data_IF_136768325776
#
_entry.id   IF_136768325776
#
_cell.length_a   1.000
_cell.length_b   1.000
_cell.length_c   1.000
_cell.angle_alpha   90.00
_cell.angle_beta   90.00
_cell.angle_gamma   90.00
#
_symmetry.space_group_name_H-M   'P 1'
#
loop_
_entity.id
_entity.type
_entity.pdbx_description
1 polymer ?
#
# COMPACT_ATOMS: atom_id res chain seq x y z
N UNK A 1 -14.49 -35.34 -94.35
CA UNK A 1 -13.80 -33.61 -95.05
C UNK A 1 -12.67 -33.18 -94.06
N UNK A 2 -12.08 -32.53 -94.05
CA UNK A 2 -10.88 -31.45 -94.18
C UNK A 2 -11.34 -30.71 -92.66
N UNK A 3 -10.48 -30.07 -91.97
CA UNK A 3 -8.99 -29.47 -91.84
C UNK A 3 -8.22 -29.96 -90.86
N UNK A 4 -7.15 -29.77 -90.78
CA UNK A 4 -5.79 -28.31 -91.15
C UNK A 4 -4.73 -28.32 -89.59
N UNK A 5 -3.63 -29.03 -89.53
CA UNK A 5 -2.73 -28.34 -89.20
C UNK A 5 -2.73 -27.56 -87.22
N UNK A 6 -1.84 -28.10 -86.47
CA UNK A 6 0.02 -27.45 -86.12
C UNK A 6 -0.06 -26.34 -86.02
N UNK A 7 0.28 -25.64 -84.76
CA UNK A 7 1.59 -26.18 -84.43
C UNK A 7 1.40 -25.44 -82.78
N UNK A 8 2.18 -25.84 -81.68
CA UNK A 8 3.54 -25.89 -81.40
C UNK A 8 3.50 -25.86 -79.58
N UNK A 9 4.67 -26.33 -78.91
CA UNK A 9 5.22 -26.83 -77.57
C UNK A 9 5.03 -25.35 -76.97
N UNK A 10 4.98 -25.90 -75.49
CA UNK A 10 5.73 -25.44 -74.25
C UNK A 10 6.03 -26.72 -73.69
N UNK A 11 6.98 -26.88 -72.76
CA UNK A 11 7.45 -27.27 -71.70
C UNK A 11 7.19 -27.13 -70.52
N UNK A 12 6.55 -27.60 -69.38
CA UNK A 12 6.01 -27.43 -68.17
C UNK A 12 7.11 -28.28 -67.22
N UNK A 13 8.19 -28.03 -66.57
CA UNK A 13 8.75 -28.72 -65.23
C UNK A 13 8.01 -28.27 -64.40
N UNK A 14 7.13 -29.96 -63.78
CA UNK A 14 6.50 -29.89 -63.05
C UNK A 14 8.05 -29.86 -61.44
N UNK A 15 7.75 -28.83 -60.72
CA UNK A 15 7.97 -28.71 -59.30
C UNK A 15 7.36 -29.77 -58.32
N UNK A 16 7.79 -30.51 -58.22
CA UNK A 16 7.25 -31.36 -56.68
C UNK A 16 7.39 -30.35 -55.37
N UNK A 17 6.38 -29.48 -54.81
CA UNK A 17 7.04 -29.23 -53.50
C UNK A 17 6.01 -30.12 -52.44
N UNK A 18 6.63 -30.58 -51.43
CA UNK A 18 6.71 -31.39 -50.85
C UNK A 18 6.26 -30.60 -49.26
N UNK A 19 4.57 -30.62 -49.33
CA UNK A 19 4.01 -29.97 -47.87
C UNK A 19 4.40 -30.73 -47.06
N UNK A 20 5.70 -30.12 -45.62
CA UNK A 20 5.53 -31.17 -44.35
C UNK A 20 4.24 -30.59 -43.87
N UNK A 21 3.25 -31.16 -43.48
CA UNK A 21 3.02 -31.52 -42.40
C UNK A 21 3.30 -30.93 -40.58
N UNK A 22 3.62 -29.72 -40.75
CA UNK A 22 4.15 -29.81 -38.65
C UNK A 22 2.91 -30.00 -37.90
N UNK A 23 3.01 -31.23 -37.38
CA UNK A 23 1.63 -31.30 -36.58
C UNK A 23 1.60 -30.40 -35.27
N UNK A 24 1.60 -29.27 -35.10
CA UNK A 24 1.58 -28.19 -33.88
C UNK A 24 1.04 -28.73 -32.84
N UNK A 25 1.52 -29.29 -31.52
CA UNK A 25 1.26 -29.43 -30.60
C UNK A 25 0.37 -28.90 -30.11
N UNK A 26 -0.60 -29.35 -29.34
CA UNK A 26 -1.28 -28.47 -28.91
C UNK A 26 -0.76 -28.25 -27.64
N UNK A 27 -0.56 -26.99 -26.92
CA UNK A 27 0.26 -26.66 -25.42
C UNK A 27 -0.93 -27.17 -24.65
N UNK A 28 -0.49 -27.94 -23.97
CA UNK A 28 -1.67 -28.79 -22.41
C UNK A 28 -1.43 -27.64 -22.01
N UNK A 29 -2.81 -27.31 -21.33
CA UNK A 29 -3.16 -26.86 -19.92
C UNK A 29 -2.30 -25.45 -19.53
N UNK A 30 -2.12 -23.92 -19.63
CA UNK A 30 -1.60 -23.08 -19.40
C UNK A 30 -1.50 -23.71 -17.82
N UNK A 31 -0.43 -23.40 -17.07
CA UNK A 31 -0.36 -23.18 -15.38
C UNK A 31 -0.82 -22.19 -14.94
N UNK A 32 -1.70 -21.74 -14.24
CA UNK A 32 -1.79 -20.74 -13.02
C UNK A 32 -0.89 -19.82 -13.05
N UNK A 33 -0.70 -18.90 -13.50
CA UNK A 33 0.57 -17.94 -12.86
C UNK A 33 0.75 -18.20 -11.79
N UNK A 34 1.51 -18.15 -10.72
CA UNK A 34 1.86 -17.87 -9.61
C UNK A 34 1.61 -16.23 -8.64
N UNK A 35 1.27 -15.70 -7.86
CA UNK A 35 1.04 -14.09 -7.75
C UNK A 35 2.80 -13.99 -8.10
N UNK A 36 2.59 -12.66 -8.67
CA UNK A 36 3.52 -11.72 -9.17
C UNK A 36 4.37 -11.33 -7.93
N UNK A 37 5.53 -12.23 -7.70
CA UNK A 37 6.61 -11.39 -6.65
C UNK A 37 7.46 -10.59 -7.26
N UNK A 38 6.59 -9.17 -6.98
CA UNK A 38 7.38 -8.15 -6.84
C UNK A 38 8.00 -7.58 -5.82
N UNK A 39 9.18 -6.44 -5.56
CA UNK A 39 9.10 -5.99 -4.43
C UNK A 39 7.85 -4.56 -3.91
N UNK A 40 6.86 -5.04 -3.04
CA UNK A 40 5.65 -4.08 -2.59
C UNK A 40 6.09 -3.68 -1.93
N UNK A 41 5.62 -2.15 -1.93
CA UNK A 41 5.95 -1.41 -0.96
C UNK A 41 4.98 -1.60 0.38
N UNK A 42 4.60 -2.56 0.68
CA UNK A 42 3.88 -2.97 2.19
C UNK A 42 3.46 -2.03 2.76
N UNK A 43 1.91 -1.80 2.97
CA UNK A 43 1.54 -0.78 4.00
C UNK A 43 0.48 -1.16 4.74
N UNK A 44 0.80 -0.92 6.05
CA UNK A 44 -0.40 -1.27 6.93
C UNK A 44 -0.32 -0.05 7.82
N UNK A 45 -1.67 1.09 7.43
CA UNK A 45 -2.16 2.03 7.79
C UNK A 45 -3.16 2.80 7.01
N UNK A 46 -3.39 4.01 7.21
CA UNK A 46 -4.56 4.51 6.89
C UNK A 46 -4.76 4.88 5.53
N UNK A 47 -5.49 4.87 4.26
CA UNK A 47 -6.11 5.15 3.57
C UNK A 47 -7.53 5.95 3.33
N UNK A 48 -7.86 6.28 2.60
CA UNK A 48 -9.28 7.09 1.77
C UNK A 48 -9.51 6.93 0.52
N UNK A 49 -10.71 6.66 0.06
CA UNK A 49 -11.06 6.85 -1.18
C UNK A 49 -12.41 8.05 -1.10
N UNK A 50 -12.43 8.73 -2.35
CA UNK A 50 -13.09 9.92 -2.55
C UNK A 50 -13.81 9.29 -3.96
N UNK A 51 -15.24 9.72 -4.19
CA UNK A 51 -16.12 9.80 -5.35
C UNK A 51 -15.02 10.08 -6.63
N UNK A 52 -14.67 11.65 -6.45
CA UNK A 52 -13.45 12.21 -7.98
C UNK A 52 -12.20 11.58 -7.24
N UNK A 53 -10.93 11.74 -8.12
CA UNK A 53 -9.59 12.13 -7.55
C UNK A 53 -9.71 13.54 -6.73
N UNK A 54 -8.81 14.06 -6.04
CA UNK A 54 -9.09 15.11 -5.45
C UNK A 54 -7.87 16.19 -5.86
N UNK A 55 -7.91 17.61 -6.69
CA UNK A 55 -7.15 18.20 -7.34
C UNK A 55 -5.96 18.28 -6.57
N UNK A 56 -4.77 18.98 -7.04
CA UNK A 56 -3.16 18.61 -6.63
C UNK A 56 -3.25 19.42 -4.95
N UNK A 57 -3.89 21.00 -5.24
CA UNK A 57 -4.13 21.64 -3.48
C UNK A 57 -4.80 20.80 -2.40
N UNK A 58 -5.56 19.95 -2.81
CA UNK A 58 -6.34 19.31 -1.93
C UNK A 58 -5.46 18.14 -1.55
N UNK A 59 -4.67 17.29 -2.40
CA UNK A 59 -3.65 16.29 -2.20
C UNK A 59 -2.38 16.86 -1.06
N UNK A 60 -2.05 17.86 -1.74
CA UNK A 60 -0.62 18.50 -0.43
C UNK A 60 -1.32 18.84 0.43
N UNK A 61 -2.59 19.93 1.10
CA UNK A 61 -2.85 19.83 1.96
C UNK A 61 -3.11 18.45 2.74
N UNK A 62 -3.70 17.41 2.40
CA UNK A 62 -3.67 16.45 3.53
C UNK A 62 -2.82 15.56 3.07
N UNK A 63 -1.18 15.73 2.77
CA UNK A 63 -0.61 15.12 2.58
C UNK A 63 0.23 15.21 3.70
N UNK A 64 0.23 16.34 4.05
CA UNK A 64 0.90 17.25 5.40
C UNK A 64 -0.05 17.05 6.83
N UNK A 65 -1.12 17.29 6.39
CA UNK A 65 -2.15 17.41 7.33
C UNK A 65 -3.12 16.41 7.94
N UNK A 66 -3.00 14.92 7.08
CA UNK A 66 -3.87 13.69 7.48
C UNK A 66 -3.12 12.71 7.81
N UNK A 67 -3.36 11.55 8.12
CA UNK A 67 -2.77 10.47 8.52
C UNK A 67 -2.52 9.85 7.70
N UNK A 68 -3.43 9.58 6.35
CA UNK A 68 -3.61 8.62 5.22
C UNK A 68 -2.39 8.66 4.37
N UNK A 69 -1.75 7.24 4.47
CA UNK A 69 -0.69 7.14 2.95
C UNK A 69 -1.24 6.50 1.06
N UNK A 70 -2.46 5.53 1.76
CA UNK A 70 -3.29 5.51 0.62
C UNK A 70 -4.61 6.72 -0.02
N UNK A 71 -4.51 6.49 -1.21
CA UNK A 71 -5.85 7.24 -1.84
C UNK A 71 -6.23 5.97 -2.97
N UNK A 72 -7.57 5.52 -2.56
CA UNK A 72 -8.54 5.14 -3.59
C UNK A 72 -8.71 6.32 -4.94
N UNK A 73 -8.73 5.65 -6.25
CA UNK A 73 -8.71 6.86 -7.12
C UNK A 73 -9.72 5.60 -8.51
N UNK A 74 -10.84 6.24 -8.30
CA UNK A 74 -11.93 5.26 -9.94
C UNK A 74 -11.06 5.72 -11.03
N UNK A 75 -10.76 5.08 -11.70
CA UNK A 75 -9.99 4.96 -12.89
C UNK A 75 -11.18 5.17 -13.92
N UNK A 76 -12.03 4.07 -14.16
CA UNK A 76 -12.63 4.12 -15.45
C UNK A 76 -14.07 2.61 -14.61
N UNK A 77 -14.76 2.32 -15.74
CA UNK A 77 -15.67 0.99 -15.36
C UNK A 77 -16.78 2.14 -16.18
N UNK A 78 -17.95 1.22 -16.35
CA UNK A 78 -19.10 1.42 -16.56
C UNK A 78 -20.13 2.11 -15.71
N UNK A 79 -19.96 1.80 -14.43
CA UNK A 79 -21.04 2.27 -13.18
C UNK A 79 -20.13 3.31 -12.46
N UNK A 80 -18.81 3.92 -12.72
CA UNK A 80 -18.36 4.93 -12.37
C UNK A 80 -18.63 6.16 -11.98
N UNK A 81 -19.05 6.46 -10.92
CA UNK A 81 -20.08 7.84 -10.44
C UNK A 81 -19.39 8.65 -10.90
N UNK A 82 -17.89 8.91 -10.90
CA UNK A 82 -17.23 10.38 -11.54
C UNK A 82 -17.14 10.41 -12.94
N UNK A 83 -17.76 11.12 -13.51
CA UNK A 83 -17.64 11.14 -15.26
C UNK A 83 -16.03 12.30 -15.54
N UNK A 84 -15.72 11.94 -16.39
CA UNK A 84 -14.43 12.67 -17.15
C UNK A 84 -14.33 14.23 -16.77
N UNK A 85 -15.78 14.95 -16.55
CA UNK A 85 -15.72 15.84 -16.54
C UNK A 85 -15.77 17.09 -15.26
N UNK A 86 -15.91 15.32 -14.51
CA UNK A 86 -15.99 15.91 -12.55
C UNK A 86 -14.46 15.65 -12.53
N UNK A 87 -13.87 14.69 -12.81
CA UNK A 87 -12.49 14.54 -12.65
C UNK A 87 -11.40 14.49 -13.45
N UNK A 88 -11.14 16.09 -13.72
CA UNK A 88 -10.78 16.57 -15.27
C UNK A 88 -9.09 17.04 -14.83
N UNK A 89 -8.41 16.50 -14.12
CA UNK A 89 -6.66 16.26 -13.23
C UNK A 89 -6.40 14.88 -12.88
N UNK A 90 -7.56 13.60 -13.43
CA UNK A 90 -6.61 12.37 -13.30
C UNK A 90 -5.90 11.74 -14.13
N UNK A 91 -5.10 12.24 -14.68
CA UNK A 91 -4.02 12.39 -15.73
C UNK A 91 -2.41 11.42 -15.36
N UNK A 92 -1.65 11.26 -16.27
CA UNK A 92 -0.97 11.27 -15.87
C UNK A 92 0.73 11.38 -15.08
N UNK A 93 0.19 12.93 -15.31
CA UNK A 93 1.19 14.08 -14.67
C UNK A 93 0.44 14.05 -12.70
N UNK A 94 -0.59 13.76 -12.71
CA UNK A 94 -1.12 13.68 -11.51
C UNK A 94 -1.06 12.09 -10.78
N UNK A 95 -0.70 11.27 -11.14
CA UNK A 95 -0.22 9.80 -11.13
C UNK A 95 1.45 10.20 -10.84
N UNK A 96 2.00 10.53 -11.60
CA UNK A 96 3.80 10.55 -11.26
C UNK A 96 3.79 11.65 -10.01
N UNK A 97 2.77 12.48 -9.77
CA UNK A 97 3.39 13.38 -8.48
C UNK A 97 2.69 13.16 -7.33
N UNK A 98 1.84 12.22 -7.25
CA UNK A 98 0.88 11.51 -5.94
C UNK A 98 2.15 10.70 -5.39
N UNK A 99 2.35 9.82 -6.77
CA UNK A 99 3.43 8.48 -6.15
C UNK A 99 4.57 9.32 -5.85
N UNK A 100 5.24 10.09 -6.28
CA UNK A 100 6.73 10.80 -6.50
C UNK A 100 6.79 11.53 -4.70
N UNK A 101 5.27 12.09 -4.70
CA UNK A 101 5.31 12.44 -2.84
C UNK A 101 4.64 11.22 -2.11
N UNK A 102 4.84 9.84 -2.30
CA UNK A 102 4.92 8.99 -1.13
C UNK A 102 3.53 8.50 -1.33
N UNK A 103 2.36 9.16 -1.99
CA UNK A 103 1.34 8.60 -1.97
C UNK A 103 0.92 7.12 -2.56
N UNK A 104 0.07 6.31 -1.64
CA UNK A 104 0.03 4.91 -2.34
C UNK A 104 -1.55 4.76 -3.30
N UNK A 105 -1.64 4.83 -4.08
CA UNK A 105 -2.50 5.24 -5.46
C UNK A 105 -3.54 3.51 -4.77
N UNK A 106 -4.12 3.19 -4.85
CA UNK A 106 -5.37 1.72 -5.15
C UNK A 106 -6.35 2.00 -6.01
N UNK A 107 -5.92 1.80 -7.38
CA UNK A 107 -6.73 2.25 -8.51
C UNK A 107 -8.09 1.29 -8.90
N UNK A 108 -9.09 1.76 -8.48
CA UNK A 108 -10.54 0.92 -8.34
C UNK A 108 -11.51 1.10 -10.13
N UNK A 109 -11.79 0.13 -10.28
CA UNK A 109 -12.80 -0.12 -11.37
C UNK A 109 -14.09 -0.61 -11.03
N UNK A 110 -14.99 0.30 -11.56
CA UNK A 110 -16.51 0.03 -11.24
C UNK A 110 -17.32 -0.16 -12.84
N UNK A 111 -17.67 -1.37 -13.26
CA UNK A 111 -17.71 -2.11 -14.28
C UNK A 111 -19.45 -2.93 -13.81
N UNK A 112 -19.37 -3.46 -14.82
CA UNK A 112 -20.82 -4.14 -14.72
C UNK A 112 -21.18 -4.98 -13.25
N UNK A 113 -22.43 -4.87 -13.03
CA UNK A 113 -22.91 -5.22 -11.45
C UNK A 113 -23.26 -6.43 -11.20
N UNK A 114 -23.60 -7.50 -9.94
CA UNK A 114 -24.27 -8.65 -9.78
C UNK A 114 -25.33 -8.01 -10.36
N UNK A 115 -25.81 -9.40 -11.30
CA UNK A 115 -27.21 -9.48 -12.35
C UNK A 115 -28.41 -9.34 -11.11
N UNK A 116 -28.72 -9.63 -10.49
CA UNK A 116 -29.70 -9.56 -9.15
C UNK A 116 -29.74 -8.12 -8.16
N UNK A 117 -28.80 -7.17 -8.74
CA UNK A 117 -28.48 -6.16 -8.40
C UNK A 117 -29.70 -5.03 -8.91
N UNK A 118 -29.67 -3.82 -8.54
CA UNK A 118 -30.68 -2.50 -9.27
C UNK A 118 -29.87 -2.03 -10.32
N UNK A 119 -28.48 -2.19 -10.74
CA UNK A 119 -27.89 -1.60 -11.78
C UNK A 119 -28.17 -1.58 -13.25
N UNK A 120 -27.61 -0.49 -13.96
CA UNK A 120 -27.51 -0.92 -15.80
C UNK A 120 -27.05 -1.24 -16.35
N UNK A 121 -25.62 -1.90 -15.99
CA UNK A 121 -24.94 -2.21 -16.41
C UNK A 121 -24.77 -3.69 -15.43
N UNK A 122 -25.17 -4.74 -15.89
CA UNK A 122 -24.66 -6.14 -14.89
C UNK A 122 -24.10 -6.96 -15.66
N UNK A 123 -23.52 -8.31 -15.06
CA UNK A 123 -22.69 -9.33 -14.97
C UNK A 123 -24.07 -10.11 -15.73
N UNK A 124 -23.61 -11.17 -16.90
CA UNK A 124 -24.30 -11.51 -17.82
C UNK A 124 -24.68 -12.82 -16.61
N UNK A 125 -25.84 -13.67 -15.98
CA UNK A 125 -26.45 -14.14 -15.22
C UNK A 125 -26.26 -15.82 -16.29
N UNK A 126 -26.40 -16.00 -17.18
CA UNK A 126 -26.82 -17.41 -17.79
C UNK A 126 -25.77 -18.39 -17.73
N UNK A 127 -26.28 -19.19 -16.95
CA UNK A 127 -25.71 -20.40 -16.44
C UNK A 127 -24.83 -21.30 -18.32
N UNK A 128 -24.98 -20.94 -19.66
CA UNK A 128 -24.37 -21.69 -20.60
C UNK A 128 -22.96 -22.10 -20.27
N UNK A 129 -22.23 -22.88 -20.70
CA UNK A 129 -21.41 -22.69 -20.88
C UNK A 129 -20.61 -22.43 -22.06
N UNK A 130 -19.60 -21.54 -21.76
CA UNK A 130 -18.74 -20.80 -23.09
C UNK A 130 -17.13 -21.29 -23.31
N UNK A 131 -16.73 -22.38 -24.24
CA UNK A 131 -15.86 -22.83 -24.67
C UNK A 131 -15.40 -23.82 -23.50
N UNK A 132 -16.53 -24.47 -22.56
CA UNK A 132 -16.50 -25.60 -21.73
C UNK A 132 -16.62 -24.94 -20.14
N UNK A 133 -16.53 -23.87 -20.15
CA UNK A 133 -17.04 -23.00 -18.69
C UNK A 133 -18.43 -22.67 -18.67
N UNK A 134 -18.83 -23.16 -17.65
CA UNK A 134 -20.40 -22.48 -17.43
C UNK A 134 -19.92 -21.15 -16.47
N UNK A 135 -21.43 -20.38 -16.90
CA UNK A 135 -21.05 -18.94 -17.05
C UNK A 135 -19.97 -18.14 -17.62
N UNK A 136 -19.64 -18.91 -18.89
CA UNK A 136 -18.68 -18.39 -19.19
C UNK A 136 -18.89 -17.02 -20.02
N UNK A 137 -20.27 -16.42 -20.79
CA UNK A 137 -20.44 -15.09 -20.70
C UNK A 137 -19.97 -14.20 -19.42
N UNK A 138 -19.97 -14.42 -18.60
CA UNK A 138 -19.59 -13.90 -17.17
C UNK A 138 -18.10 -13.49 -17.17
N UNK A 139 -17.55 -14.83 -17.22
CA UNK A 139 -15.89 -14.87 -17.61
C UNK A 139 -15.24 -13.76 -18.68
N UNK A 140 -15.70 -13.94 -19.59
CA UNK A 140 -15.53 -12.99 -20.99
C UNK A 140 -15.44 -11.70 -20.36
N UNK A 141 -16.46 -11.13 -19.59
CA UNK A 141 -17.06 -10.24 -19.35
C UNK A 141 -16.05 -9.73 -18.36
N UNK A 142 -15.21 -10.41 -17.08
CA UNK A 142 -14.62 -10.30 -16.43
C UNK A 142 -13.13 -10.12 -16.97
N UNK A 143 -12.68 -11.18 -18.19
CA UNK A 143 -11.41 -10.58 -18.80
C UNK A 143 -11.23 -9.34 -19.19
N UNK A 144 -12.38 -9.09 -20.34
CA UNK A 144 -12.80 -7.92 -21.09
C UNK A 144 -12.82 -6.58 -20.16
N UNK A 145 -13.15 -6.29 -18.59
CA UNK A 145 -12.84 -5.37 -17.66
C UNK A 145 -11.67 -5.62 -16.93
N UNK A 146 -10.65 -6.33 -17.24
CA UNK A 146 -9.21 -6.33 -16.86
C UNK A 146 -8.41 -6.20 -18.23
N UNK A 147 -8.96 -6.32 -19.62
CA UNK A 147 -8.28 -5.40 -20.35
C UNK A 147 -8.28 -4.28 -20.47
N UNK A 148 -9.42 -3.51 -20.27
CA UNK A 148 -9.86 -2.38 -20.16
C UNK A 148 -9.32 -1.49 -19.31
N UNK A 149 -9.14 -2.02 -17.90
CA UNK A 149 -8.86 -1.55 -16.64
C UNK A 149 -7.15 -1.12 -16.60
N UNK A 150 -6.66 -2.27 -17.35
CA UNK A 150 -5.11 -2.33 -17.71
C UNK A 150 -4.67 -1.48 -18.52
N UNK A 151 -5.74 -1.46 -19.81
CA UNK A 151 -5.18 0.20 -20.58
C UNK A 151 -5.49 1.22 -20.13
N UNK A 152 -6.45 1.48 -19.02
CA UNK A 152 -6.32 2.86 -18.54
C UNK A 152 -5.55 2.92 -17.62
N UNK A 153 -5.22 2.21 -16.91
CA UNK A 153 -3.94 2.39 -15.67
C UNK A 153 -2.54 2.22 -16.48
N UNK A 154 -2.49 1.67 -17.20
CA UNK A 154 -1.12 1.84 -18.55
C UNK A 154 -0.97 3.38 -19.28
N UNK A 155 -2.33 3.95 -19.43
CA UNK A 155 -2.52 5.34 -20.14
C UNK A 155 -2.25 6.80 -18.69
N UNK A 156 -2.53 5.75 -17.62
CA UNK A 156 -2.20 6.68 -16.63
C UNK A 156 -0.89 6.81 -15.62
N UNK A 157 0.03 5.70 -16.11
CA UNK A 157 1.32 5.54 -15.73
C UNK A 157 1.54 4.49 -14.66
N UNK A 158 0.36 3.73 -14.45
CA UNK A 158 0.28 2.48 -13.04
C UNK A 158 0.59 1.56 -14.20
N UNK A 159 2.22 1.06 -13.47
CA UNK A 159 2.72 -0.08 -14.40
C UNK A 159 2.47 -1.57 -14.00
N UNK A 160 2.89 -2.52 -14.95
CA UNK A 160 2.67 -3.89 -14.14
C UNK A 160 3.28 -4.38 -13.00
N UNK A 161 2.53 -5.32 -11.84
CA UNK A 161 2.86 -5.47 -10.80
C UNK A 161 2.04 -4.71 -9.58
N UNK A 162 1.12 -3.38 -9.88
CA UNK A 162 0.09 -2.61 -9.54
C UNK A 162 -1.31 -3.56 -9.20
N UNK A 163 -1.81 -3.34 -7.98
CA UNK A 163 -3.18 -4.24 -8.03
C UNK A 163 -4.17 -3.28 -8.55
N UNK A 164 -4.91 -3.92 -9.06
CA UNK A 164 -6.57 -3.05 -10.02
C UNK A 164 -7.50 -3.95 -9.15
N UNK A 165 -8.20 -3.03 -8.36
CA UNK A 165 -9.39 -2.99 -7.58
C UNK A 165 -10.64 -3.50 -8.39
N UNK A 166 -12.03 -4.05 -8.61
CA UNK A 166 -12.68 -4.46 -9.23
C UNK A 166 -13.55 -4.35 -8.06
N UNK A 167 -14.36 -3.14 -8.24
CA UNK A 167 -15.35 -2.95 -7.51
C UNK A 167 -16.87 -3.84 -7.97
N UNK A 168 -17.37 -4.63 -7.01
CA UNK A 168 -18.49 -4.85 -7.08
C UNK A 168 -19.28 -4.49 -5.89
N UNK A 169 -20.00 -3.64 -5.78
CA UNK A 169 -21.22 -3.54 -4.91
C UNK A 169 -22.05 -4.43 -4.05
N UNK A 170 -22.41 -4.08 -3.30
CA UNK A 170 -23.06 -4.39 -2.23
C UNK A 170 -24.70 -4.29 -2.45
N UNK A 171 -25.53 -5.44 -2.00
CA UNK A 171 -27.21 -5.81 -2.41
C UNK A 171 -26.78 -7.15 -3.01
N UNK A 172 -25.74 -7.95 -2.88
CA UNK A 172 -25.37 -9.16 -3.90
C UNK A 172 -26.02 -10.06 -2.98
N UNK A 173 -26.90 -11.17 -3.71
CA UNK A 173 -28.01 -11.91 -2.91
C UNK A 173 -27.52 -13.33 -3.54
N UNK A 174 -26.57 -13.98 -2.27
CA UNK A 174 -26.28 -15.20 -2.30
C UNK A 174 -27.22 -16.45 -2.18
N UNK A 175 -28.05 -16.17 -1.96
CA UNK A 175 -29.11 -17.12 -2.29
C UNK A 175 -29.63 -17.18 -3.70
N UNK A 176 -29.48 -16.42 -4.31
CA UNK A 176 -29.43 -16.35 -6.38
C UNK A 176 -28.13 -17.35 -6.25
N UNK A 177 -28.56 -18.23 -7.41
CA UNK A 177 -27.88 -18.89 -7.67
C UNK A 177 -26.62 -18.79 -8.61
N UNK A 178 -27.71 -18.28 -9.68
CA UNK A 178 -27.00 -17.44 -10.92
C UNK A 178 -26.76 -16.21 -10.46
N UNK A 179 -27.14 -15.63 -9.95
CA UNK A 179 -26.23 -14.24 -9.78
C UNK A 179 -24.99 -14.50 -8.91
N UNK A 180 -25.36 -15.42 -8.01
CA UNK A 180 -23.82 -15.72 -7.47
C UNK A 180 -23.17 -16.91 -8.39
N UNK A 181 -22.91 -17.39 -8.61
CA UNK A 181 -22.39 -18.43 -9.69
C UNK A 181 -21.52 -17.04 -10.95
N UNK A 182 -22.29 -16.64 -11.55
CA UNK A 182 -21.85 -15.42 -12.14
C UNK A 182 -21.15 -14.48 -11.84
N UNK A 183 -21.32 -13.88 -10.60
CA UNK A 183 -20.03 -12.61 -10.21
C UNK A 183 -19.01 -13.84 -9.55
N UNK A 184 -19.25 -14.51 -9.01
CA UNK A 184 -17.99 -15.66 -9.04
C UNK A 184 -16.93 -16.11 -10.46
N UNK A 185 -17.53 -16.14 -11.40
CA UNK A 185 -17.49 -16.66 -12.82
C UNK A 185 -16.76 -15.38 -13.12
N UNK A 186 -17.36 -14.10 -13.42
CA UNK A 186 -16.74 -12.83 -13.56
C UNK A 186 -15.31 -12.51 -12.94
N UNK A 187 -15.03 -12.49 -11.44
CA UNK A 187 -13.92 -12.15 -10.80
C UNK A 187 -13.33 -13.36 -11.17
N UNK A 188 -13.07 -14.06 -11.62
CA UNK A 188 -12.40 -15.20 -11.97
C UNK A 188 -11.66 -14.85 -13.30
N UNK A 189 -12.61 -14.17 -14.37
CA UNK A 189 -11.73 -13.88 -15.23
C UNK A 189 -11.30 -12.74 -15.33
N UNK A 190 -11.96 -11.45 -14.35
CA UNK A 190 -11.24 -10.47 -13.99
C UNK A 190 -9.83 -10.93 -13.92
N UNK A 191 -9.01 -11.53 -12.82
CA UNK A 191 -7.85 -12.43 -11.79
C UNK A 191 -7.57 -12.68 -13.03
N UNK A 192 -8.11 -13.90 -13.70
CA UNK A 192 -7.08 -14.18 -14.76
C UNK A 192 -6.09 -13.43 -15.62
N UNK A 193 -7.24 -12.27 -16.46
CA UNK A 193 -6.66 -11.68 -17.12
C UNK A 193 -5.89 -10.60 -16.41
N UNK A 194 -5.63 -10.40 -15.59
CA UNK A 194 -4.92 -9.21 -14.93
C UNK A 194 -3.62 -10.04 -14.62
N UNK A 195 -3.61 -11.28 -14.16
CA UNK A 195 -2.40 -11.56 -13.99
C UNK A 195 -1.49 -12.20 -15.24
N UNK A 196 -2.80 -12.57 -16.50
CA UNK A 196 -1.83 -13.04 -17.56
C UNK A 196 -1.46 -11.82 -18.32
N UNK A 197 -2.20 -10.03 -18.11
CA UNK A 197 -1.23 -8.74 -18.08
C UNK A 197 0.05 -8.44 -17.32
N UNK A 198 0.13 -9.04 -16.20
CA UNK A 198 1.03 -8.94 -15.71
C UNK A 198 0.79 -7.65 -14.12
N UNK A 199 -0.59 -7.81 -13.94
CA UNK A 199 -1.46 -7.23 -12.83
C UNK A 199 -1.56 -7.97 -11.68
N UNK A 200 -1.68 -7.50 -10.57
CA UNK A 200 -2.37 -8.63 -9.15
C UNK A 200 -4.04 -7.79 -9.47
N UNK A 201 -4.78 -8.99 -8.68
CA UNK A 201 -6.26 -8.62 -8.30
C UNK A 201 -6.77 -8.28 -7.29
N UNK A 202 -7.27 -7.43 -7.22
CA UNK A 202 -7.88 -6.61 -6.13
C UNK A 202 -9.73 -6.58 -6.11
N UNK A 203 -10.16 -7.22 -5.50
CA UNK A 203 -11.87 -6.82 -5.33
C UNK A 203 -12.45 -6.26 -3.90
N UNK A 204 -12.94 -5.40 -4.25
CA UNK A 204 -13.98 -4.43 -3.08
C UNK A 204 -15.18 -5.32 -3.44
N UNK A 205 -15.82 -5.38 -2.23
CA UNK A 205 -17.10 -5.53 -2.30
C UNK A 205 -17.85 -5.73 -0.64
N UNK A 206 -18.61 -5.60 0.07
CA UNK A 206 -19.75 -5.90 1.06
C UNK A 206 -18.76 -6.91 1.81
N UNK A 207 -18.26 -7.02 3.02
CA UNK A 207 -18.03 -7.92 4.09
C UNK A 207 -19.07 -9.64 3.74
N UNK A 208 -20.30 -9.27 4.07
CA UNK A 208 -21.01 -9.86 4.26
C UNK A 208 -21.33 -10.60 2.65
N UNK A 209 -21.55 -10.07 1.74
CA UNK A 209 -22.25 -10.51 0.71
C UNK A 209 -20.87 -11.07 -0.06
N UNK A 210 -20.01 -10.30 -1.65
CA UNK A 210 -19.03 -10.51 -2.36
C UNK A 210 -17.85 -10.87 -1.80
N UNK A 211 -17.27 -10.79 -0.76
CA UNK A 211 -16.16 -10.89 0.02
C UNK A 211 -16.63 -12.30 0.97
N UNK A 212 -17.56 -12.70 0.84
CA UNK A 212 -17.91 -13.93 2.11
C UNK A 212 -18.32 -14.81 1.13
N UNK A 213 -18.76 -14.45 -0.33
CA UNK A 213 -18.68 -15.68 -1.41
C UNK A 213 -17.81 -16.30 -2.16
N UNK A 214 -16.63 -14.95 -2.12
CA UNK A 214 -15.05 -15.64 -2.37
C UNK A 214 -14.31 -16.65 -1.23
N UNK A 215 -14.70 -16.14 -0.37
CA UNK A 215 -14.04 -16.66 1.08
C UNK A 215 -14.57 -18.30 0.88
N UNK A 216 -15.73 -18.49 0.61
CA UNK A 216 -16.70 -19.79 0.86
C UNK A 216 -16.23 -20.31 -0.59
N UNK A 217 -16.24 -19.98 -1.69
CA UNK A 217 -15.83 -20.34 -2.49
C UNK A 217 -14.43 -20.99 -2.97
N UNK A 218 -13.37 -20.10 -1.91
CA UNK A 218 -11.72 -20.75 -1.80
C UNK A 218 -12.15 -22.06 -1.20
N UNK A 219 -12.77 -22.01 0.08
CA UNK A 219 -12.71 -22.84 1.30
C UNK A 219 -13.93 -24.34 1.33
N UNK A 220 -14.43 -23.85 0.23
CA UNK A 220 -15.56 -25.23 0.16
C UNK A 220 -15.32 -25.87 -0.80
N UNK A 221 -15.11 -25.46 -1.58
CA UNK A 221 -14.92 -25.51 -3.64
C UNK A 221 -13.26 -25.13 -3.97
N UNK A 222 -12.39 -25.42 -3.47
CA UNK A 222 -10.80 -25.06 -3.75
C UNK A 222 -11.24 -25.18 -5.05
N UNK A 223 -10.19 -24.47 -5.81
CA UNK A 223 -9.99 -24.00 -7.50
C UNK A 223 -11.17 -24.38 -8.49
N UNK A 224 -12.30 -24.28 -8.15
CA UNK A 224 -13.49 -23.63 -8.65
C UNK A 224 -13.40 -22.43 -9.36
N UNK A 225 -12.79 -21.49 -9.01
CA UNK A 225 -12.52 -20.27 -9.49
C UNK A 225 -11.12 -19.74 -9.20
N UNK A 226 -10.42 -18.60 -9.80
CA UNK A 226 -9.53 -18.16 -9.49
C UNK A 226 -9.94 -16.75 -8.39
N UNK A 227 -9.45 -16.89 -7.25
CA UNK A 227 -9.28 -16.27 -6.32
C UNK A 227 -8.36 -14.92 -6.85
N UNK A 228 -9.37 -13.26 -6.28
CA UNK A 228 -7.96 -12.52 -5.89
C UNK A 228 -6.39 -12.27 -5.16
N UNK A 229 -5.57 -11.84 -5.59
CA UNK A 229 -4.52 -11.25 -4.58
C UNK A 229 -4.87 -11.22 -3.01
N UNK A 230 -5.94 -9.72 -3.16
CA UNK A 230 -5.69 -9.13 -1.90
C UNK A 230 -7.78 -8.20 -2.23
N UNK A 231 -8.04 -8.33 -1.25
CA UNK A 231 -9.66 -7.99 -1.02
C UNK A 231 -9.72 -6.83 0.04
N UNK A 232 -10.47 -5.60 -0.54
CA UNK A 232 -11.49 -4.66 -0.30
C UNK A 232 -13.08 -4.99 0.28
N UNK A 233 -12.88 -4.95 1.89
CA UNK A 233 -14.22 -5.22 2.43
C UNK A 233 -14.95 -4.21 2.98
N UNK A 234 -15.98 -4.14 2.43
CA UNK A 234 -16.99 -2.96 3.06
C UNK A 234 -17.49 -3.43 4.57
N UNK A 235 -17.20 -2.75 5.41
CA UNK A 235 -18.40 -2.92 6.95
C UNK A 235 -17.83 -1.96 7.59
N UNK A 236 -19.42 -1.37 7.80
CA UNK A 236 -18.91 0.33 8.64
C UNK A 236 -19.28 -0.08 9.77
N UNK A 237 -17.97 -0.44 10.76
CA UNK A 237 -17.52 -0.82 12.03
C UNK A 237 -17.57 0.45 12.50
N UNK A 238 -16.83 1.75 11.90
CA UNK A 238 -15.80 2.47 12.75
C UNK A 238 -14.48 1.92 13.34
N UNK A 239 -13.75 0.59 12.71
CA UNK A 239 -12.94 -0.21 13.67
C UNK A 239 -11.93 0.25 12.32
N UNK A 240 -10.99 1.27 12.50
CA UNK A 240 -9.89 1.42 11.81
C UNK A 240 -8.61 0.42 12.07
N UNK A 241 -8.64 -1.18 11.44
CA UNK A 241 -8.13 -1.68 11.50
C UNK A 241 -8.66 -2.53 10.25
N UNK A 242 -7.87 -3.94 9.72
CA UNK A 242 -8.04 -5.21 8.72
C UNK A 242 -8.76 -6.38 9.91
N UNK A 243 -8.85 -6.45 10.98
CA UNK A 243 -10.19 -7.79 11.47
C UNK A 243 -11.59 -7.52 10.67
N UNK A 244 -12.00 -9.06 10.21
CA UNK A 244 -12.88 -9.10 9.61
C UNK A 244 -13.50 -10.24 10.98
N UNK A 245 -14.80 -10.13 10.88
CA UNK A 245 -15.71 -11.00 11.30
C UNK A 245 -15.79 -12.44 10.86
N UNK A 246 -15.37 -13.45 12.01
CA UNK A 246 -15.24 -15.25 11.55
C UNK A 246 -16.62 -15.80 10.96
N UNK A 247 -17.79 -14.70 11.17
CA UNK A 247 -19.10 -14.83 10.77
C UNK A 247 -19.06 -14.77 9.12
N UNK A 248 -18.44 -14.40 8.51
CA UNK A 248 -18.13 -14.01 6.98
C UNK A 248 -16.90 -13.85 6.58
N UNK A 249 -15.84 -13.90 7.21
CA UNK A 249 -14.64 -14.15 6.65
C UNK A 249 -13.92 -14.78 7.33
N UNK A 250 -13.36 -15.97 6.82
CA UNK A 250 -12.35 -16.78 7.78
C UNK A 250 -10.94 -15.75 8.24
N UNK A 251 -10.40 -16.08 9.38
CA UNK A 251 -9.64 -15.31 9.98
C UNK A 251 -7.90 -15.23 8.98
N UNK A 252 -7.89 -16.50 8.81
CA UNK A 252 -6.74 -16.77 7.40
C UNK A 252 -6.84 -16.06 6.35
N UNK A 253 -7.96 -16.04 5.75
CA UNK A 253 -8.34 -15.43 4.43
C UNK A 253 -7.98 -14.47 3.61
N UNK A 254 -7.09 -14.46 2.89
CA UNK A 254 -6.60 -13.10 2.90
C UNK A 254 -5.69 -12.17 3.82
N UNK A 255 -5.25 -12.84 4.53
CA UNK A 255 -4.56 -12.80 5.77
C UNK A 255 -3.12 -11.67 5.55
N UNK A 256 -3.07 -10.58 5.76
CA UNK A 256 -2.43 -9.16 5.66
C UNK A 256 -1.92 -9.01 4.17
N UNK A 257 -3.11 -9.53 3.29
CA UNK A 257 -4.21 -9.06 2.28
C UNK A 257 -5.10 -8.38 2.21
N UNK A 258 -5.47 -7.31 3.03
CA UNK A 258 -7.00 -6.41 3.56
C UNK A 258 -6.85 -5.28 2.96
N UNK A 259 -7.87 -4.92 2.86
CA UNK A 259 -8.33 -3.19 2.88
C UNK A 259 -9.43 -3.40 3.29
N UNK A 260 -9.77 -2.69 4.58
CA UNK A 260 -11.17 -2.40 4.86
C UNK A 260 -11.90 -0.77 4.79
N UNK A 261 -12.78 -0.68 4.40
CA UNK A 261 -13.52 0.41 3.95
C UNK A 261 -15.14 0.54 5.48
N UNK A 262 -13.97 1.00 6.72
CA UNK A 262 -14.59 1.38 8.42
C UNK A 262 -15.77 2.41 8.23
N UNK A 263 -16.02 3.30 7.44
CA UNK A 263 -17.19 3.91 7.38
C UNK A 263 -17.42 4.58 5.75
N UNK A 264 -18.32 5.02 5.62
CA UNK A 264 -18.65 6.08 4.36
C UNK A 264 -19.07 7.45 4.69
N UNK A 265 -19.11 8.32 3.71
CA UNK A 265 -19.51 9.61 3.57
C UNK A 265 -18.92 10.64 4.31
N UNK A 266 -17.68 10.42 5.00
CA UNK A 266 -17.07 11.23 6.14
C UNK A 266 -16.50 12.33 5.65
N UNK A 267 -16.84 13.83 6.32
CA UNK A 267 -16.47 14.96 5.54
C UNK A 267 -15.68 15.05 6.80
N UNK A 268 -13.82 15.26 6.25
CA UNK A 268 -13.05 15.14 6.89
C UNK A 268 -12.06 16.49 6.54
N UNK A 269 -11.38 17.31 7.90
CA UNK A 269 -10.71 18.74 7.34
C UNK A 269 -9.65 18.19 7.38
N UNK A 270 -8.45 18.13 6.88
CA UNK A 270 -7.16 18.36 6.71
C UNK A 270 -6.48 19.88 6.50
N UNK A 271 -5.50 20.24 7.22
CA UNK A 271 -4.32 21.63 6.33
C UNK A 271 -5.44 22.77 5.90
N UNK A 272 -6.71 22.91 6.65
CA UNK A 272 -7.62 23.85 6.25
C UNK A 272 -8.59 23.23 4.92
N UNK A 273 -8.10 21.88 4.68
CA UNK A 273 -9.09 21.50 2.89
C UNK A 273 -10.34 20.69 3.82
N UNK A 274 -11.30 20.59 3.37
CA UNK A 274 -12.82 19.49 3.78
C UNK A 274 -12.53 18.75 2.49
N UNK A 275 -12.61 17.21 2.66
CA UNK A 275 -13.00 16.25 1.65
C UNK A 275 -14.16 16.02 2.35
N UNK A 276 -15.36 15.24 1.52
CA UNK A 276 -15.63 14.16 1.67
C UNK A 276 -15.09 12.47 1.11
N UNK A 277 -14.58 12.04 1.98
CA UNK A 277 -14.30 10.58 1.42
C UNK A 277 -15.00 9.39 2.27
N UNK A 278 -14.59 8.09 1.81
CA UNK A 278 -14.44 6.68 2.57
C UNK A 278 -13.38 6.76 3.52
N UNK A 279 -13.28 6.81 4.39
CA UNK A 279 -11.95 6.27 5.12
C UNK A 279 -11.49 4.94 5.87
N UNK A 280 -10.27 4.54 5.11
CA UNK A 280 -10.04 3.16 4.78
C UNK A 280 -8.78 2.49 5.47
N UNK A 281 -9.00 1.43 6.53
CA UNK A 281 -7.17 1.08 6.71
C UNK A 281 -6.96 -0.27 5.71
N UNK A 282 -5.73 -0.16 5.83
CA UNK A 282 -4.79 -0.84 4.69
C UNK A 282 -4.03 -1.81 5.68
N UNK A 283 -4.02 -3.01 5.07
CA UNK A 283 -2.68 -4.50 5.44
C UNK A 283 -2.60 -4.96 3.97
N UNK A 284 -1.73 -4.96 3.21
CA UNK A 284 -1.40 -5.19 2.42
C UNK A 284 0.27 -5.95 2.14
N UNK A 285 0.48 -7.03 1.18
CA UNK A 285 2.01 -7.43 0.98
C UNK A 285 2.45 -7.97 2.66
N UNK A 286 2.05 -8.26 4.02
CA UNK A 286 2.72 -8.46 4.97
C UNK A 286 2.71 -7.34 5.69
N UNK A 287 2.65 -5.71 5.03
CA UNK A 287 2.23 -4.55 5.75
C UNK A 287 3.83 -3.62 5.51
N UNK A 288 3.58 -3.10 6.29
CA UNK A 288 4.90 -1.87 6.84
C UNK A 288 5.88 -2.85 7.27
N UNK A 289 6.85 -3.30 6.18
CA UNK A 289 8.24 -3.31 7.16
C UNK A 289 9.38 -2.77 6.87
N UNK A 290 10.16 -1.99 8.26
CA UNK A 290 11.01 -1.72 7.84
C UNK A 290 12.53 -2.60 7.74
N UNK A 291 13.74 -1.80 6.95
CA UNK A 291 14.61 -1.82 6.64
C UNK A 291 15.34 -2.67 7.96
N UNK A 292 16.54 -3.48 8.20
CA UNK A 292 17.18 -3.89 8.85
C UNK A 292 18.08 -2.13 9.62
N UNK A 293 18.26 -2.34 10.56
CA UNK A 293 19.12 -0.93 11.61
C UNK A 293 20.08 -1.22 11.15
N UNK A 294 20.52 -0.19 10.98
CA UNK A 294 22.44 0.02 10.31
C UNK A 294 23.04 -0.05 11.93
N UNK A 295 24.53 -1.00 11.82
CA UNK A 295 25.15 -1.43 12.77
C UNK A 295 25.97 0.16 13.04
N UNK A 296 25.37 0.64 14.20
CA UNK A 296 26.14 1.98 15.06
C UNK A 296 27.33 1.38 15.37
N UNK A 297 29.03 1.41 15.43
CA UNK A 297 29.75 1.82 15.80
C UNK A 297 30.34 0.35 16.20
N UNK A 298 30.17 -0.45 15.02
CA UNK A 298 30.87 -1.99 15.11
C UNK A 298 29.62 -2.52 15.96
N UNK A 299 27.96 -2.48 16.29
CA UNK A 299 27.46 -2.73 17.03
C UNK A 299 27.08 -2.75 17.91
N UNK A 300 27.31 -1.18 18.71
CA UNK A 300 26.91 -0.79 19.59
C UNK A 300 25.37 -0.74 19.92
N UNK A 301 24.89 -1.02 20.55
CA UNK A 301 23.41 -1.04 20.85
C UNK A 301 22.81 0.62 20.97
N UNK A 302 22.01 1.14 20.34
CA UNK A 302 21.61 2.38 20.44
C UNK A 302 19.88 2.60 21.02
N UNK A 303 19.31 1.60 20.74
CA UNK A 303 18.32 1.41 21.00
C UNK A 303 17.39 1.10 22.46
N UNK A 304 17.48 1.67 23.17
CA UNK A 304 16.45 1.22 24.33
C UNK A 304 15.22 1.94 25.02
N UNK A 305 14.39 1.18 25.78
CA UNK A 305 13.06 1.26 26.24
C UNK A 305 13.21 3.16 26.83
N UNK A 306 14.07 2.93 28.02
CA UNK A 306 14.57 4.68 28.56
C UNK A 306 15.64 5.22 28.11
N UNK A 307 16.12 6.33 28.41
CA UNK A 307 17.69 6.92 27.97
C UNK A 307 17.52 7.70 29.30
N UNK A 308 18.49 7.50 30.19
CA UNK A 308 18.47 7.97 31.92
C UNK A 308 19.33 9.49 31.86
N UNK A 309 19.04 10.19 32.92
CA UNK A 309 20.67 11.58 32.91
C UNK A 309 21.25 10.53 33.26
N UNK A 310 22.62 11.53 32.55
CA UNK A 310 24.35 11.04 32.36
C UNK A 310 24.75 11.81 32.79
N UNK A 311 25.59 11.61 33.72
CA UNK A 311 27.04 12.90 33.60
C UNK A 311 28.28 12.04 34.26
N UNK A 312 29.30 12.86 34.62
CA UNK A 312 30.74 12.46 34.96
C UNK A 312 30.61 11.55 35.97
N UNK A 313 31.61 10.42 35.97
CA UNK A 313 31.51 9.17 36.67
C UNK A 313 30.88 8.25 36.03
N UNK A 314 29.59 8.29 35.30
CA UNK A 314 28.33 7.28 35.11
C UNK A 314 29.33 5.88 33.82
N UNK A 315 28.84 4.98 33.62
CA UNK A 315 29.40 4.31 33.13
C UNK A 315 28.68 3.09 32.60
N UNK A 316 28.34 2.42 31.07
CA UNK A 316 27.97 1.46 30.60
C UNK A 316 26.86 1.35 29.56
N UNK A 317 26.39 0.78 29.25
CA UNK A 317 25.16 0.51 27.67
C UNK A 317 25.26 2.18 27.10
N UNK A 318 24.59 2.93 28.30
CA UNK A 318 23.80 4.39 27.40
C UNK A 318 25.11 4.92 27.39
N UNK A 319 25.99 5.18 28.07
CA UNK A 319 27.20 5.56 28.24
C UNK A 319 28.27 5.44 26.43
N UNK A 320 28.53 4.27 26.33
CA UNK A 320 28.61 3.80 24.87
C UNK A 320 27.70 4.37 24.05
N UNK A 321 26.45 4.31 23.66
CA UNK A 321 25.11 4.53 22.98
C UNK A 321 25.36 6.44 22.41
N UNK A 322 26.22 7.05 23.82
CA UNK A 322 26.12 8.50 23.74
C UNK A 322 27.29 8.44 23.11
N UNK A 323 28.49 8.14 23.60
CA UNK A 323 29.74 8.45 22.78
C UNK A 323 29.73 7.51 21.40
N UNK A 324 29.10 6.63 21.05
CA UNK A 324 28.80 6.42 19.40
C UNK A 324 28.26 7.60 18.66
N UNK A 325 26.95 7.89 19.30
CA UNK A 325 25.98 8.77 18.62
C UNK A 325 26.91 10.45 18.74
N UNK A 326 27.38 10.55 19.17
CA UNK A 326 28.66 11.79 19.25
C UNK A 326 29.51 11.94 18.25
N UNK A 327 30.33 10.70 18.22
CA UNK A 327 30.85 9.71 17.11
C UNK A 327 30.42 10.05 15.82
N UNK A 328 29.46 9.53 15.58
CA UNK A 328 28.73 9.92 14.18
C UNK A 328 27.82 11.24 13.79
N UNK A 329 28.59 12.34 14.59
CA UNK A 329 28.32 14.03 14.80
C UNK A 329 28.78 14.21 14.71
N UNK A 330 30.65 13.91 14.86
CA UNK A 330 31.48 14.58 14.47
C UNK A 330 32.43 15.68 15.93
N UNK A 331 31.24 14.90 17.21
CA UNK A 331 31.70 15.27 18.56
C UNK A 331 32.60 14.77 19.51
N UNK A 332 32.91 13.41 19.31
CA UNK A 332 33.58 12.47 20.21
C UNK A 332 34.50 11.78 18.98
N UNK A 333 35.79 11.60 19.36
CA UNK A 333 36.72 11.03 18.56
C UNK A 333 37.70 9.66 19.36
N UNK A 334 37.18 10.00 20.49
CA UNK A 334 38.21 8.47 21.27
C UNK A 334 37.09 7.23 20.74
N UNK A 335 37.74 6.00 21.82
CA UNK A 335 37.05 4.86 21.68
C UNK A 335 35.48 4.87 22.46
N UNK A 336 34.41 4.06 22.12
CA UNK A 336 33.45 3.64 22.24
C UNK A 336 33.81 2.91 23.73
N UNK A 337 34.33 3.27 24.77
CA UNK A 337 34.42 2.89 26.06
C UNK A 337 33.46 2.11 27.64
N UNK A 338 32.54 3.26 27.26
CA UNK A 338 31.36 3.40 28.34
C UNK A 338 31.75 3.88 29.66
N UNK A 339 33.09 5.07 29.48
CA UNK A 339 33.26 5.96 30.52
C UNK A 339 32.84 7.09 30.44
N UNK A 340 31.69 7.99 31.34
CA UNK A 340 31.09 9.51 31.20
C UNK A 340 32.66 10.04 32.26
N UNK A 341 33.92 10.06 31.31
CA UNK A 341 35.37 10.88 31.38
C UNK A 341 34.86 12.53 31.09
N UNK A 342 36.02 13.26 31.25
CA UNK A 342 36.30 14.55 30.81
C UNK A 342 35.76 14.58 29.23
N UNK A 343 36.26 13.69 28.53
CA UNK A 343 36.45 14.19 27.34
C UNK A 343 34.25 14.07 27.11
N UNK A 344 33.88 12.89 26.94
CA UNK A 344 32.83 12.69 26.96
C UNK A 344 31.85 14.02 27.59
N UNK A 345 32.40 14.72 28.77
CA UNK A 345 31.54 16.05 28.92
C UNK A 345 32.16 17.01 27.85
N UNK A 346 33.56 17.13 27.43
CA UNK A 346 33.73 18.26 26.49
C UNK A 346 33.08 18.32 25.66
N UNK A 347 32.89 16.83 24.97
CA UNK A 347 31.52 16.38 23.26
C UNK A 347 30.26 16.74 23.70
N UNK A 348 29.83 16.16 24.83
CA UNK A 348 28.83 16.59 25.18
C UNK A 348 28.52 18.33 25.36
N UNK A 349 29.07 19.38 25.82
CA UNK A 349 29.19 20.88 25.54
C UNK A 349 29.39 21.49 24.54
N UNK A 350 30.56 20.52 23.53
CA UNK A 350 30.25 21.31 22.49
C UNK A 350 29.03 20.69 21.37
N UNK A 351 28.43 19.86 21.56
CA UNK A 351 27.05 19.44 21.18
C UNK A 351 26.27 20.12 21.49
N UNK A 352 26.07 20.40 22.95
CA UNK A 352 24.79 21.56 23.39
C UNK A 352 25.53 22.68 23.19
N UNK A 353 26.55 23.68 22.82
CA UNK A 353 26.91 24.60 22.23
C UNK A 353 25.76 24.64 20.44
N UNK A 354 26.40 23.81 20.05
CA UNK A 354 25.78 23.60 18.49
C UNK A 354 24.15 23.10 18.32
N UNK A 355 23.65 23.43 19.52
CA UNK A 355 21.99 22.91 19.44
C UNK A 355 21.62 23.86 20.13
N UNK A 356 22.30 25.07 20.40
CA UNK A 356 21.73 26.19 21.13
C UNK A 356 21.27 25.69 23.10
N UNK A 357 21.78 24.79 23.53
CA UNK A 357 20.74 23.38 24.62
C UNK A 357 21.99 24.09 25.47
N UNK A 358 21.36 24.64 27.16
CA UNK A 358 21.84 24.84 28.40
C UNK A 358 23.10 23.48 28.58
N UNK A 359 24.27 24.34 28.66
CA UNK A 359 25.65 23.85 28.72
C UNK A 359 26.18 22.93 29.53
N UNK A 360 25.28 22.00 30.02
CA UNK A 360 25.60 21.68 31.10
C UNK A 360 27.07 20.60 31.39
N UNK A 361 26.90 19.94 30.23
CA UNK A 361 28.06 18.77 29.93
C UNK A 361 27.14 17.49 30.52
N UNK A 362 26.30 17.24 31.49
CA UNK A 362 25.46 16.07 31.55
C UNK A 362 24.26 16.21 30.48
N UNK A 363 24.01 14.64 30.18
CA UNK A 363 23.05 14.31 29.40
C UNK A 363 21.41 14.11 30.37
N UNK A 364 20.67 15.29 29.79
CA UNK A 364 19.36 14.97 30.37
C UNK A 364 18.32 15.26 29.19
N UNK A 365 17.29 14.83 29.37
CA UNK A 365 16.29 14.63 28.40
C UNK A 365 15.78 15.35 27.19
N UNK A 366 15.98 16.67 27.17
CA UNK A 366 16.07 18.00 25.93
C UNK A 366 17.19 17.72 25.62
N UNK A 367 18.47 16.88 25.80
CA UNK A 367 19.88 17.04 25.15
C UNK A 367 19.40 15.54 24.39
N UNK A 368 19.06 14.23 25.04
CA UNK A 368 18.92 12.93 24.51
C UNK A 368 17.57 12.94 23.44
N UNK A 369 16.65 13.60 23.43
CA UNK A 369 15.36 14.06 22.14
C UNK A 369 16.01 14.73 21.15
N UNK A 370 16.99 15.47 21.38
CA UNK A 370 17.97 16.57 20.36
C UNK A 370 19.05 16.04 19.30
N UNK A 371 19.63 15.03 20.40
CA UNK A 371 20.63 14.14 20.19
C UNK A 371 19.95 12.63 19.36
N UNK A 372 19.39 12.27 19.77
CA UNK A 372 18.81 11.32 19.08
C UNK A 372 17.56 11.01 17.77
N UNK A 373 16.80 12.54 17.87
CA UNK A 373 15.86 12.98 16.51
C UNK A 373 17.00 13.21 15.72
N UNK A 374 18.03 13.40 15.58
CA UNK A 374 18.90 13.99 14.66
C UNK A 374 19.62 12.93 13.21
N UNK A 375 19.52 12.99 12.15
CA UNK A 375 19.74 12.58 11.18
C UNK A 375 19.72 13.31 10.18
N UNK A 376 20.53 12.66 8.71
CA UNK A 376 20.34 13.92 7.57
C UNK A 376 19.46 14.32 6.94
N UNK A 377 17.72 13.05 7.01
CA UNK A 377 16.77 14.30 6.84
C UNK A 377 15.65 14.14 7.54
N UNK A 378 14.90 14.87 7.07
CA UNK A 378 13.17 15.13 8.06
C UNK A 378 11.94 14.52 7.47
N UNK A 379 12.09 13.26 7.33
CA UNK A 379 11.20 13.12 6.39
C UNK A 379 9.62 12.90 6.87
N UNK A 380 8.57 13.22 6.18
CA UNK A 380 7.12 13.29 6.39
C UNK A 380 6.99 11.63 7.12
N UNK A 381 6.67 11.47 8.21
CA UNK A 381 6.55 10.32 8.64
C UNK A 381 4.60 10.15 9.17
N UNK A 382 3.80 8.96 8.74
CA UNK A 382 3.09 8.76 9.59
C UNK A 382 2.59 7.35 9.89
N UNK A 383 1.35 6.91 10.41
CA UNK A 383 1.11 5.31 10.12
C UNK A 383 0.96 4.92 9.51
N UNK A 384 2.42 3.58 9.44
CA UNK A 384 2.89 2.84 8.09
C UNK A 384 4.03 2.96 7.78
N UNK A 385 4.43 4.17 8.19
CA UNK A 385 6.52 4.87 7.52
C UNK A 385 6.71 3.77 8.24
N UNK A 386 8.18 3.40 7.76
CA UNK A 386 8.91 2.07 8.01
C UNK A 386 10.39 2.57 7.72
N UNK A 387 11.30 3.07 8.36
CA UNK A 387 12.37 3.58 8.04
C UNK A 387 13.37 3.79 9.71
N UNK A 388 14.64 4.27 8.67
CA UNK A 388 15.52 4.76 10.45
C UNK A 388 15.11 6.00 10.93
N UNK A 389 14.72 6.70 10.10
CA UNK A 389 13.65 8.06 10.39
C UNK A 389 12.81 7.53 11.43
N UNK A 390 11.67 6.97 11.53
CA UNK A 390 11.11 6.27 12.49
C UNK A 390 12.03 5.66 13.61
N UNK A 391 13.22 4.54 13.48
CA UNK A 391 13.80 4.13 14.58
C UNK A 391 14.34 6.09 15.16
N UNK A 392 14.55 6.92 14.98
CA UNK A 392 15.07 7.90 15.53
C UNK A 392 13.80 8.53 16.37
N UNK A 393 12.72 8.55 15.87
CA UNK A 393 11.78 8.96 16.46
C UNK A 393 11.14 8.54 18.05
N UNK A 394 10.95 7.23 17.52
CA UNK A 394 11.03 6.35 18.60
C UNK A 394 12.11 6.37 19.53
N UNK A 395 13.18 5.97 19.63
CA UNK A 395 14.10 6.91 20.15
C UNK A 395 13.76 7.97 20.97
N UNK A 396 13.51 9.00 20.21
CA UNK A 396 13.24 10.04 20.61
C UNK A 396 12.11 10.00 21.88
N UNK A 397 10.96 9.48 21.30
CA UNK A 397 10.12 9.38 22.17
C UNK A 397 10.28 8.57 23.66
N UNK A 398 10.86 7.89 23.57
CA UNK A 398 11.02 6.63 24.72
C UNK A 398 11.88 7.29 25.54
N UNK A 399 12.73 9.12 25.78
CA UNK A 399 13.44 9.78 26.50
C UNK A 399 12.02 10.36 27.45
N UNK A 400 10.97 10.94 27.14
CA UNK A 400 9.81 10.43 28.08
C UNK A 400 9.95 10.17 28.41
N UNK A 401 8.14 9.91 28.14
CA UNK A 401 7.59 8.50 28.97
C UNK A 401 6.98 6.92 28.19
N UNK A 402 7.35 7.40 26.95
CA UNK A 402 7.31 6.41 25.94
C UNK A 402 7.55 5.23 26.34
N UNK A 403 7.25 3.82 25.72
CA UNK A 403 7.90 2.30 26.49
C UNK A 403 7.15 1.52 25.29
N UNK A 404 8.21 2.45 23.95
CA UNK A 404 7.88 1.36 22.46
C UNK A 404 9.31 1.01 22.50
N UNK A 405 9.01 -0.35 21.26
CA UNK A 405 10.41 -1.18 21.10
C UNK A 405 10.45 -0.48 19.83
N UNK A 406 11.69 -0.21 19.76
CA UNK A 406 12.51 0.46 18.50
C UNK A 406 12.12 -0.12 17.00
N UNK A 407 11.10 -0.28 16.61
CA UNK A 407 10.94 -1.61 15.65
C UNK A 407 11.54 -0.97 13.98
N UNK A 408 11.29 0.29 13.80
CA UNK A 408 11.77 1.35 12.46
C UNK A 408 10.14 1.13 11.92
N UNK A 409 9.28 1.28 12.49
CA UNK A 409 7.60 0.89 11.75
C UNK A 409 7.09 1.79 12.96
N UNK A 410 6.18 3.06 12.05
CA UNK A 410 5.08 3.60 13.11
C UNK A 410 3.83 2.94 13.06
N UNK A 411 3.43 2.33 14.08
CA UNK A 411 2.81 1.56 14.65
C UNK A 411 1.51 2.54 14.98
N UNK A 412 0.43 1.99 15.45
CA UNK A 412 -0.49 2.57 16.57
C UNK A 412 0.16 3.21 17.42
N UNK A 413 0.83 2.32 18.01
CA UNK A 413 1.47 3.28 19.18
C UNK A 413 2.44 4.13 19.50
N UNK A 414 3.18 3.87 18.13
CA UNK A 414 3.96 5.08 17.82
C UNK A 414 3.21 6.48 17.20
N UNK A 415 2.16 6.27 17.27
CA UNK A 415 1.31 7.31 16.55
C UNK A 415 0.69 7.66 17.95
N UNK A 416 0.36 7.34 19.01
CA UNK A 416 -0.29 7.32 19.72
C UNK A 416 0.51 8.18 20.78
N UNK A 417 1.85 7.83 20.67
CA UNK A 417 2.97 8.85 21.83
C UNK A 417 3.26 10.13 20.97
N UNK A 418 3.11 9.79 19.82
CA UNK A 418 3.36 11.07 18.48
C UNK A 418 2.33 11.88 18.95
N UNK A 419 1.04 11.84 18.99
CA UNK A 419 -0.04 12.44 19.72
C UNK A 419 0.31 13.31 20.52
N UNK A 420 0.47 12.73 21.63
CA UNK A 420 0.97 13.01 23.09
C UNK A 420 1.92 13.90 23.23
N UNK A 421 3.25 13.50 22.75
CA UNK A 421 4.20 14.44 22.64
C UNK A 421 3.81 15.52 21.71
N UNK A 422 3.18 15.78 20.51
CA UNK A 422 2.72 17.11 20.00
C UNK A 422 2.20 17.70 20.85
N UNK A 423 0.82 17.31 21.83
CA UNK A 423 0.09 17.90 22.70
C UNK A 423 1.29 18.13 23.25
N UNK A 424 1.64 17.69 24.53
CA UNK A 424 3.04 18.10 25.36
C UNK A 424 3.72 19.16 25.14
N UNK A 425 4.50 18.89 23.76
CA UNK A 425 5.43 19.81 23.53
C UNK A 425 4.44 21.42 22.52
N UNK A 426 2.98 21.30 22.71
CA UNK A 426 2.43 22.46 22.17
C UNK A 426 2.40 22.85 20.60
N UNK A 427 2.40 21.56 19.87
CA UNK A 427 2.23 21.84 18.28
C UNK A 427 0.75 20.98 18.11
N UNK A 428 0.23 21.47 16.96
CA UNK A 428 -0.76 20.81 16.28
C UNK A 428 -0.74 19.04 16.15
N UNK A 429 -1.72 18.45 16.99
CA UNK A 429 -1.82 17.24 17.12
C UNK A 429 -2.50 16.61 15.96
N UNK A 430 -1.49 16.31 14.94
CA UNK A 430 -1.87 15.73 13.95
C UNK A 430 -1.72 14.09 14.06
N UNK A 431 -0.61 13.99 14.41
CA UNK A 431 -0.28 12.18 14.32
C UNK A 431 0.80 12.05 13.57
N UNK A 432 0.92 13.59 12.79
CA UNK A 432 2.07 13.43 11.36
C UNK A 432 3.55 14.09 12.05
N UNK A 433 4.80 13.21 11.52
CA UNK A 433 5.93 14.42 11.80
C UNK A 433 5.69 15.11 10.57
N UNK A 434 5.17 16.02 11.03
CA UNK A 434 5.84 17.37 9.61
C UNK A 434 6.88 17.66 10.08
N UNK A 435 7.60 18.63 9.40
CA UNK A 435 8.99 19.49 9.69
C UNK A 435 9.04 20.21 10.99
N UNK A 436 7.49 20.77 11.66
CA UNK A 436 7.69 21.01 13.32
C UNK A 436 7.83 20.19 13.82
N UNK A 437 7.31 18.67 14.03
CA UNK A 437 7.75 17.93 14.71
C UNK A 437 9.04 17.62 14.64
N UNK A 438 9.93 17.41 13.68
CA UNK A 438 10.81 17.28 13.01
C UNK A 438 12.07 18.42 14.46
N UNK A 439 11.56 19.76 14.15
CA UNK A 439 12.54 20.93 14.84
C UNK A 439 12.20 21.07 16.14
N UNK A 440 10.34 20.57 16.62
CA UNK A 440 10.50 20.67 18.18
C UNK A 440 11.62 19.88 18.71
N UNK A 441 11.55 18.06 18.13
CA UNK A 441 12.67 17.43 18.47
C UNK A 441 13.86 18.14 18.60
N UNK A 442 14.36 18.11 17.69
CA UNK A 442 15.66 18.27 17.22
C UNK A 442 15.68 19.54 18.03
N UNK A 443 15.60 20.68 18.79
CA UNK A 443 15.49 21.50 19.87
C UNK A 443 15.23 20.77 21.03
N UNK A 444 15.03 20.10 21.16
CA UNK A 444 14.71 19.27 22.51
C UNK A 444 13.55 19.78 23.04
N UNK A 445 12.51 20.13 22.61
CA UNK A 445 11.30 20.42 23.08
C UNK A 445 10.85 19.17 23.94
N UNK A 446 10.22 18.83 25.00
CA UNK A 446 9.72 18.09 25.73
C UNK A 446 8.42 18.59 26.14
#
# INVERSE_FOLDING_TARGET
MTKSHSRRCVTFVVAALAALLVLAGVPSAAAAAGPIDGPTDGLTGYAFDARCAPTQAEMDAWLTGSPFWGAGIYIGGSMMSCGAEEQPHLDATWVQRQTGNGWKLLPIWVGPQASCGGFTDRIDPDPAAVAGTPYGAAEAQGRDQAAAAVARATALGLTAGSTLWYDLEGGFDLQDTDCRRSALRFLSGWTLALHELGYRSGVYSNIADGIHALDNADNLSPGSYAMPDQVWFAWYNNHADTLVDPQWVRATSWARQRVHQYAQNQSMTFGGVTLTVDPNYVDLDGGSVAPAAPRACGGVRIDFAKYPSLGRGKSGAGVKALQCLLKQRGKYRKAVDGRYDADVVAAVRAYQRSRSLPVTGRMVARTWVSLLSHGATTPLLKEGSAEDAVRRLQRALNVGTADLTVTGVLDRATSTWLRRYQADAGLTVTGVVSADTWEALRRGRL
#
